data_IF_304453645577
#
_entry.id   IF_304453645577
#
_cell.length_a   1.000
_cell.length_b   1.000
_cell.length_c   1.000
_cell.angle_alpha   90.00
_cell.angle_beta   90.00
_cell.angle_gamma   90.00
#
_symmetry.space_group_name_H-M   'P 1'
#
loop_
_entity.id
_entity.type
_entity.pdbx_description
1 polymer ?
#
# COMPACT_ATOMS: atom_id res chain seq x y z
N UNK A 1 6.41 -14.49 27.10
CA UNK A 1 7.50 -13.42 26.11
C UNK A 1 6.79 -12.18 25.66
N UNK A 2 6.25 -11.15 25.61
CA UNK A 2 5.86 -10.01 24.58
C UNK A 2 6.40 -10.42 23.20
N UNK A 3 6.03 -10.13 22.43
CA UNK A 3 6.95 -10.18 20.90
C UNK A 3 6.88 -9.19 21.06
N UNK A 4 7.90 -8.85 20.57
CA UNK A 4 8.50 -7.14 20.38
C UNK A 4 8.19 -7.35 18.76
N UNK A 5 7.14 -6.45 18.10
CA UNK A 5 6.86 -6.32 16.81
C UNK A 5 7.79 -4.78 16.79
N UNK A 6 8.94 -5.26 16.21
CA UNK A 6 9.45 -4.54 15.47
C UNK A 6 9.00 -3.35 14.31
N UNK A 7 8.35 -2.26 14.76
CA UNK A 7 7.29 -1.67 14.72
C UNK A 7 7.73 -0.58 13.06
N UNK A 8 9.43 -0.68 12.25
CA UNK A 8 9.61 -0.20 11.46
C UNK A 8 10.25 -1.43 9.99
N UNK A 9 9.00 -2.09 9.21
CA UNK A 9 9.52 -2.78 8.43
C UNK A 9 9.72 -1.69 7.38
N UNK A 10 11.08 -1.59 7.19
CA UNK A 10 11.43 -1.04 5.98
C UNK A 10 11.31 -1.86 4.34
N UNK A 11 10.51 -1.12 3.57
CA UNK A 11 10.24 -2.00 2.18
C UNK A 11 10.90 -1.13 1.05
N UNK A 12 11.62 -0.22 1.62
CA UNK A 12 12.56 0.41 0.34
C UNK A 12 13.50 -0.37 -1.07
N UNK A 13 13.57 -1.26 -0.50
CA UNK A 13 14.04 -2.47 -1.32
C UNK A 13 13.60 -3.22 -2.16
N UNK A 14 12.55 -3.25 -1.50
CA UNK A 14 11.28 -4.31 -2.49
C UNK A 14 10.24 -3.84 -3.32
N UNK A 15 9.68 -4.53 -4.44
CA UNK A 15 8.87 -4.40 -5.70
C UNK A 15 8.10 -5.14 -5.05
N UNK A 16 6.81 -4.59 -5.22
CA UNK A 16 5.59 -5.36 -4.16
C UNK A 16 4.39 -5.84 -5.47
N UNK A 17 4.11 -6.85 -6.33
CA UNK A 17 2.36 -6.56 -6.91
C UNK A 17 1.76 -7.36 -6.18
N UNK A 18 0.56 -6.28 -5.78
CA UNK A 18 -0.54 -7.04 -4.93
C UNK A 18 -1.50 -7.17 -5.98
N UNK A 19 -2.13 -8.43 -5.93
CA UNK A 19 -3.19 -8.52 -6.73
C UNK A 19 -4.52 -8.43 -5.95
N UNK A 20 -5.91 -8.45 -6.74
CA UNK A 20 -6.78 -7.97 -6.46
C UNK A 20 -6.87 -6.93 -5.10
N UNK A 21 -6.23 -5.77 -5.33
CA UNK A 21 -5.92 -4.85 -4.42
C UNK A 21 -7.28 -3.37 -4.51
N UNK A 22 -8.48 -3.39 -5.62
CA UNK A 22 -9.01 -2.84 -6.25
C UNK A 22 -10.12 -2.83 -5.22
N UNK A 23 -10.05 -3.69 -4.12
CA UNK A 23 -11.56 -3.87 -3.11
C UNK A 23 -10.94 -5.01 -1.74
N UNK A 24 -11.93 -4.60 -1.05
CA UNK A 24 -11.89 -5.61 0.66
C UNK A 24 -10.61 -5.81 0.89
N UNK A 25 -10.25 -6.85 1.64
CA UNK A 25 -8.44 -6.81 1.93
C UNK A 25 -7.90 -6.48 1.41
N UNK A 26 -7.75 -6.87 -0.06
CA UNK A 26 -6.72 -6.08 -0.73
C UNK A 26 -6.63 -4.57 -0.85
N UNK A 27 -7.65 -4.20 -0.81
CA UNK A 27 -7.19 -2.20 -0.34
C UNK A 27 -6.69 -1.87 0.60
N UNK A 28 -7.53 -2.36 1.78
CA UNK A 28 -7.01 -2.36 3.13
C UNK A 28 -5.12 -2.74 3.06
N UNK A 29 -4.69 -4.26 2.69
CA UNK A 29 -3.31 -4.23 2.76
C UNK A 29 -2.74 -3.25 1.59
N UNK A 30 -3.25 -3.08 0.60
CA UNK A 30 -2.00 -1.78 -0.56
C UNK A 30 -2.37 -0.88 0.49
N UNK A 31 -2.84 -0.12 1.39
CA UNK A 31 -2.73 0.77 1.96
C UNK A 31 -1.81 0.67 3.36
N UNK A 32 -1.71 -0.22 4.06
CA UNK A 32 -1.01 -0.67 4.72
C UNK A 32 0.43 -1.16 4.24
N UNK A 33 0.79 -1.38 3.00
CA UNK A 33 1.93 -1.61 2.54
C UNK A 33 2.50 -0.41 1.67
N UNK A 34 1.98 0.46 1.52
CA UNK A 34 1.84 1.88 0.80
C UNK A 34 2.34 2.61 1.97
N UNK A 35 2.17 2.23 3.28
CA UNK A 35 2.56 2.80 4.45
C UNK A 35 4.63 2.86 5.12
N UNK A 36 4.72 1.40 4.24
CA UNK A 36 6.20 0.82 4.91
C UNK A 36 6.87 1.26 3.70
N UNK A 37 6.69 2.36 3.12
CA UNK A 37 8.08 2.89 2.07
C UNK A 37 8.24 1.64 0.70
N UNK A 38 8.06 1.08 0.35
CA UNK A 38 8.08 0.18 -0.64
C UNK A 38 8.52 0.41 -2.00
N UNK A 39 9.97 0.30 -2.51
CA UNK A 39 10.38 0.60 -3.55
C UNK A 39 9.52 0.92 -4.47
N UNK A 40 8.62 -0.06 -5.07
CA UNK A 40 7.34 0.29 -5.98
C UNK A 40 6.23 -1.25 -5.27
N UNK A 41 4.81 -0.11 -5.64
CA UNK A 41 3.87 -1.10 -4.97
C UNK A 41 2.93 -1.42 -6.33
N UNK A 42 2.76 -2.17 -7.20
CA UNK A 42 2.01 -2.29 -8.27
C UNK A 42 1.02 -2.93 -7.77
N UNK A 43 -0.19 -2.33 -8.48
CA UNK A 43 -1.46 -2.58 -8.09
C UNK A 43 -2.42 -3.28 -9.39
N UNK A 44 -2.41 -4.40 -9.86
CA UNK A 44 -2.97 -5.03 -11.25
C UNK A 44 -4.19 -4.45 -11.07
N UNK A 45 -5.00 -3.90 -12.43
CA UNK A 45 -6.53 -3.99 -11.93
C UNK A 45 -7.04 -4.31 -13.30
N UNK A 46 -8.49 -5.29 -13.28
CA UNK A 46 -8.87 -5.26 -14.44
C UNK A 46 -9.99 -3.98 -14.95
N UNK A 47 -10.41 -3.33 -14.06
CA UNK A 47 -10.90 -2.14 -14.28
C UNK A 47 -10.29 -0.49 -13.81
N UNK A 48 -10.10 -0.16 -14.87
CA UNK A 48 -9.08 1.25 -14.66
C UNK A 48 -9.36 2.30 -14.06
N UNK A 49 -10.85 2.21 -13.72
CA UNK A 49 -11.73 3.43 -13.00
C UNK A 49 -11.59 2.75 -11.44
N UNK A 50 -11.77 2.18 -11.18
CA UNK A 50 -11.51 1.12 -9.73
C UNK A 50 -10.14 0.95 -9.08
N UNK A 51 -9.19 0.93 -10.63
CA UNK A 51 -7.70 0.76 -9.92
C UNK A 51 -7.46 3.21 -9.69
N UNK A 52 -7.64 3.98 -10.26
CA UNK A 52 -7.67 4.95 -10.09
C UNK A 52 -7.89 5.33 -8.94
N UNK A 53 -9.13 5.19 -8.63
CA UNK A 53 -10.03 5.67 -7.10
C UNK A 53 -9.17 4.69 -5.98
N UNK A 54 -8.52 3.06 -6.38
CA UNK A 54 -7.73 3.29 -5.79
C UNK A 54 -6.40 4.04 -5.12
N UNK A 55 -5.77 4.73 -6.32
CA UNK A 55 -4.44 5.63 -6.36
C UNK A 55 -4.90 6.53 -5.18
N UNK A 56 -6.00 6.91 -5.70
CA UNK A 56 -6.18 8.21 -4.77
C UNK A 56 -6.77 8.45 -3.72
N UNK A 57 -7.38 6.99 -3.19
CA UNK A 57 -7.60 6.71 -1.76
C UNK A 57 -6.17 6.52 -0.71
N UNK A 58 -5.31 5.82 -1.87
CA UNK A 58 -3.90 5.89 -1.48
C UNK A 58 -2.95 6.74 -0.78
N UNK A 59 -2.87 8.07 -1.58
CA UNK A 59 -2.40 9.25 -1.97
C UNK A 59 -3.11 9.81 -0.84
N UNK A 60 -4.55 9.67 -0.92
CA UNK A 60 -5.34 10.71 0.60
C UNK A 60 -4.86 9.98 1.52
N UNK A 61 -4.44 8.81 1.67
CA UNK A 61 -4.46 8.10 3.10
C UNK A 61 -2.67 8.51 3.94
N UNK A 62 -1.80 8.98 2.98
CA UNK A 62 -0.93 9.41 3.14
C UNK A 62 -0.84 11.01 3.27
N UNK A 63 -1.06 11.67 4.88
CA UNK A 63 -1.75 12.57 5.16
C UNK A 63 -0.12 13.26 5.29
N UNK A 64 -0.32 14.87 4.65
CA UNK A 64 0.79 15.69 4.59
C UNK A 64 1.69 15.10 5.13
N UNK A 65 3.14 14.41 4.40
CA UNK A 65 4.25 14.57 5.29
C UNK A 65 5.34 15.33 3.67
N UNK A 66 5.00 16.66 3.66
CA UNK A 66 5.48 17.52 2.91
C UNK A 66 6.92 17.75 3.41
N UNK A 67 8.51 17.13 2.94
CA UNK A 67 9.36 17.96 3.37
C UNK A 67 10.24 17.54 2.01
#
# INVERSE_FOLDING_TARGET
MPVKLSDNYDLSKHVIILTGATDGIGKEMAKILFGFNPKRLILPARNKEKGNKLLEYLKSSKGHIDN
#
